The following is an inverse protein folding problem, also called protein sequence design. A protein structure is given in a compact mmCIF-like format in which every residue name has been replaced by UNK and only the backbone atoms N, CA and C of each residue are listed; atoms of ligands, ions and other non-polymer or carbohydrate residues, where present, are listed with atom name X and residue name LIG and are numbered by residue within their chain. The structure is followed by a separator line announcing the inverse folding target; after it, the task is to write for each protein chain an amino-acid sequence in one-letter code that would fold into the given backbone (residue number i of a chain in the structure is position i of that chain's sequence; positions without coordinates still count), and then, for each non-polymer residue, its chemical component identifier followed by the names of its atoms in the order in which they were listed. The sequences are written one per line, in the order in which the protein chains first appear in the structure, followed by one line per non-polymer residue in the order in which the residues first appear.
data_IF_407629067974
#
_entry.id   IF_407629067974
#
_cell.length_a   1.000
_cell.length_b   1.000
_cell.length_c   1.000
_cell.angle_alpha   90.00
_cell.angle_beta   90.00
_cell.angle_gamma   90.00
#
_symmetry.space_group_name_H-M   'P 1'
#
loop_
_entity.id
_entity.type
_entity.pdbx_description
1 polymer ?
#
# COMPACT_ATOMS: atom_id res chain seq x y z
N UNK A 1 8.28 -3.41 -15.44
CA UNK A 1 10.23 -2.75 -14.47
C UNK A 1 9.16 -2.30 -12.70
N UNK A 2 9.53 -3.23 -11.90
CA UNK A 2 8.96 -3.51 -10.71
C UNK A 2 9.72 -1.87 -10.20
N UNK A 3 8.69 -1.16 -9.81
CA UNK A 3 8.58 0.69 -9.34
C UNK A 3 8.72 0.26 -7.88
N UNK A 4 9.20 -0.65 -7.40
CA UNK A 4 8.47 -0.97 -5.62
C UNK A 4 9.78 -1.64 -4.82
N UNK A 5 10.30 -0.75 -3.58
CA UNK A 5 11.08 -1.20 -2.65
C UNK A 5 10.63 -2.18 -2.05
N UNK A 6 10.75 -3.34 -2.38
CA UNK A 6 9.70 -4.67 -1.78
C UNK A 6 10.92 -5.48 -0.32
N UNK A 7 10.67 -5.44 0.66
CA UNK A 7 11.04 -6.10 1.75
C UNK A 7 11.04 -7.58 0.97
N UNK A 8 11.90 -8.45 2.21
CA UNK A 8 11.73 -9.88 1.78
C UNK A 8 10.24 -10.28 2.45
N UNK A 9 9.91 -11.06 1.91
CA UNK A 9 8.82 -12.14 2.71
C UNK A 9 9.08 -12.21 4.38
N UNK A 10 8.05 -12.31 4.77
CA UNK A 10 8.01 -13.06 6.14
C UNK A 10 6.80 -14.44 6.24
N UNK A 11 7.74 -15.34 6.45
CA UNK A 11 7.35 -16.50 5.90
C UNK A 11 7.46 -16.74 4.65
N UNK A 12 6.62 -18.40 3.87
CA UNK A 12 6.99 -18.94 2.73
C UNK A 12 6.45 -18.11 1.71
N UNK A 13 7.02 -17.55 0.57
CA UNK A 13 6.28 -16.44 -0.42
C UNK A 13 5.27 -17.29 -1.20
N UNK A 14 4.34 -16.29 -0.67
CA UNK A 14 2.63 -16.83 -1.07
C UNK A 14 2.77 -16.36 -2.99
N UNK A 15 1.53 -17.22 -3.62
CA UNK A 15 1.23 -16.90 -5.07
C UNK A 15 0.11 -16.10 -4.83
N UNK A 16 -0.03 -15.04 -5.79
CA UNK A 16 -1.10 -14.42 -5.80
C UNK A 16 -1.51 -13.96 -4.37
N UNK A 17 -1.17 -13.02 -3.39
CA UNK A 17 -1.75 -12.19 -2.62
C UNK A 17 -2.28 -11.45 -2.66
N UNK A 18 -3.01 -11.70 -1.69
CA UNK A 18 -4.21 -10.04 -1.53
C UNK A 18 -3.04 -9.00 -1.31
N UNK A 19 -3.52 -7.91 -1.73
CA UNK A 19 -3.02 -6.68 -1.72
C UNK A 19 -3.78 -5.73 -0.78
N UNK A 20 -3.09 -4.83 0.28
CA UNK A 20 -3.79 -3.96 0.99
C UNK A 20 -2.87 -3.00 1.17
N UNK A 21 -3.77 -1.71 0.68
CA UNK A 21 -3.16 -0.37 0.87
C UNK A 21 -3.24 0.38 2.29
N UNK A 22 -2.22 0.82 2.78
CA UNK A 22 -1.84 1.95 4.21
C UNK A 22 -1.45 2.86 4.21
N UNK A 23 -1.96 3.74 5.16
CA UNK A 23 -0.70 4.63 5.43
C UNK A 23 -0.46 5.30 6.63
N UNK A 24 0.63 6.67 7.06
CA UNK A 24 0.88 6.67 8.07
C UNK A 24 -0.16 7.06 9.23
N UNK A 25 0.23 6.41 10.21
CA UNK A 25 -1.81 7.13 11.20
C UNK A 25 -2.52 6.37 10.96
N UNK A 26 -2.66 5.80 9.90
CA UNK A 26 -3.67 4.51 9.73
C UNK A 26 -4.27 3.80 10.73
N UNK A 27 -5.57 3.76 11.04
CA UNK A 27 -6.14 2.25 12.30
C UNK A 27 -5.55 1.49 11.58
N UNK A 28 -4.89 0.01 12.25
CA UNK A 28 -4.23 -1.05 11.32
C UNK A 28 -5.46 -2.07 11.46
N UNK A 29 -6.57 -1.72 11.76
CA UNK A 29 -7.89 -2.96 11.55
C UNK A 29 -7.55 -3.29 9.75
N UNK A 30 -7.59 -1.99 9.12
CA UNK A 30 -7.46 -2.43 7.66
C UNK A 30 -6.52 -3.69 7.19
N UNK A 31 -5.29 -3.63 8.11
CA UNK A 31 -4.31 -4.83 7.73
C UNK A 31 -4.70 -6.13 8.83
N UNK A 32 -5.51 -6.24 9.55
CA UNK A 32 -6.34 -7.02 9.95
C UNK A 32 -7.04 -7.86 9.73
N UNK A 33 -7.98 -6.94 9.01
CA UNK A 33 -9.02 -7.29 7.73
C UNK A 33 -8.39 -8.22 6.93
N UNK A 34 -7.45 -7.72 5.92
CA UNK A 34 -6.86 -8.19 4.90
C UNK A 34 -6.02 -9.18 5.10
N UNK A 35 -5.23 -9.83 6.57
CA UNK A 35 -4.91 -10.62 6.59
C UNK A 35 -5.99 -11.86 6.59
N UNK A 36 -6.69 -11.98 7.29
CA UNK A 36 -8.01 -12.28 7.69
C UNK A 36 -8.33 -12.88 6.31
N UNK A 37 -8.46 -11.86 5.43
CA UNK A 37 -9.23 -12.19 3.85
C UNK A 37 -7.61 -13.09 3.17
N UNK A 38 -6.69 -12.69 3.16
CA UNK A 38 -5.88 -13.71 2.25
C UNK A 38 -5.85 -15.66 3.41
N UNK A 39 -5.92 -15.50 4.02
CA UNK A 39 -5.72 -16.68 5.14
C UNK A 39 -7.27 -17.92 4.47
N UNK A 40 -8.38 -17.02 4.35
CA UNK A 40 -9.63 -17.39 3.95
C UNK A 40 -9.78 -17.87 2.21
N UNK A 41 -8.34 -16.90 1.71
CA UNK A 41 -8.50 -17.34 0.31
C UNK A 41 -7.18 -18.20 0.63
N UNK A 42 -6.63 -18.64 1.14
CA UNK A 42 -5.78 -19.52 1.41
C UNK A 42 -4.14 -19.00 0.70
N UNK A 43 -3.83 -17.67 0.81
CA UNK A 43 -3.08 -16.96 0.35
C UNK A 43 -1.86 -16.29 1.35
N UNK A 44 -1.10 -15.46 0.78
CA UNK A 44 -0.52 -14.34 1.56
C UNK A 44 -0.95 -12.86 1.29
N UNK A 45 -0.47 -12.19 2.02
CA UNK A 45 -0.61 -10.48 2.19
C UNK A 45 0.34 -9.85 1.75
N UNK A 46 0.72 -8.88 0.30
CA UNK A 46 1.44 -8.19 0.23
C UNK A 46 0.48 -6.46 1.13
N UNK A 47 1.77 -6.07 1.97
CA UNK A 47 0.89 -4.68 2.39
C UNK A 47 1.86 -3.59 1.48
N UNK A 48 1.00 -2.37 1.23
CA UNK A 48 1.83 -1.44 0.18
C UNK A 48 1.36 -0.42 0.90
N UNK A 49 2.53 0.55 1.06
CA UNK A 49 3.04 2.29 1.08
C UNK A 49 2.81 2.55 0.10
N UNK A 50 2.13 3.54 -0.35
CA UNK A 50 2.73 4.49 -1.88
C UNK A 50 2.45 5.82 -1.10
N UNK A 51 3.58 6.65 -1.32
CA UNK A 51 4.35 7.89 -0.80
C UNK A 51 3.41 8.76 -1.97
N UNK A 52 2.82 9.46 -1.87
CA UNK A 52 2.65 10.67 -2.95
C UNK A 52 3.21 11.78 -3.05
N UNK A 53 4.24 11.91 -1.62
CA UNK A 53 5.57 13.28 -1.73
C UNK A 53 6.20 12.67 -2.74
N UNK A 54 6.66 11.18 -2.77
CA UNK A 54 7.72 10.95 -4.06
C UNK A 54 7.13 10.70 -5.20
N UNK A 55 8.25 11.12 -6.23
CA UNK A 55 7.99 10.49 -7.65
C UNK A 55 9.33 9.14 -7.98
N UNK A 56 8.46 8.20 -8.98
CA UNK A 56 9.77 7.44 -9.27
C UNK A 56 10.43 8.04 -10.75
N UNK A 57 11.35 8.23 -10.83
CA UNK A 57 12.45 8.62 -12.10
C UNK A 57 13.33 7.89 -12.39
N UNK A 58 13.38 7.54 -14.10
CA UNK A 58 14.72 6.58 -14.00
C UNK A 58 16.22 6.75 -13.73
N UNK A 59 16.46 5.87 -12.45
CA UNK A 59 17.74 6.26 -12.47
C UNK A 59 18.98 6.38 -13.32
N UNK A 60 20.32 6.38 -12.25
CA UNK A 60 21.42 6.48 -13.55
C UNK A 60 21.71 5.43 -14.11
N UNK A 61 21.14 3.85 -14.14
CA UNK A 61 21.49 2.73 -14.55
C UNK A 61 20.05 2.30 -15.03
N UNK A 62 20.40 2.16 -16.52
CA UNK A 62 19.13 1.22 -17.17
C UNK A 62 18.01 0.53 -16.86
N UNK A 63 17.03 0.77 -16.41
CA UNK A 63 15.56 -0.06 -15.79
C UNK A 63 15.82 0.00 -14.23
N UNK A 64 16.97 0.87 -13.42
CA UNK A 64 16.49 1.32 -12.03
C UNK A 64 15.18 2.62 -11.95
N UNK A 65 14.62 2.19 -11.61
CA UNK A 65 13.39 3.42 -10.67
C UNK A 65 14.27 3.99 -9.41
N UNK A 66 14.27 5.59 -9.35
CA UNK A 66 14.66 6.19 -8.25
C UNK A 66 13.44 6.91 -7.63
N UNK A 67 13.58 6.96 -6.21
CA UNK A 67 12.09 7.72 -5.58
C UNK A 67 12.49 9.29 -5.48
N UNK A 68 11.79 10.20 -5.57
CA UNK A 68 12.91 11.21 -5.07
C UNK A 68 11.53 12.35 -4.82
N UNK A 69 11.83 13.00 -3.78
CA UNK A 69 11.10 13.96 -3.44
C UNK A 69 10.38 14.90 -4.73
N UNK A 70 9.35 15.56 -4.34
CA UNK A 70 7.97 15.83 -5.59
C UNK A 70 8.86 17.65 -4.95
N UNK A 71 9.06 17.59 -3.77
CA UNK A 71 9.06 19.26 -3.19
C UNK A 71 10.68 19.14 -3.39
N UNK A 72 11.73 19.76 -4.14
CA UNK A 72 13.01 19.49 -4.15
C UNK A 72 13.34 20.95 -2.97
N UNK A 73 12.53 21.02 -2.27
CA UNK A 73 13.55 22.07 -0.96
C UNK A 73 13.06 21.04 0.12
N UNK A 74 12.21 20.16 0.19
CA UNK A 74 12.23 19.48 1.19
C UNK A 74 13.86 18.48 1.59
N UNK A 75 14.09 18.71 2.85
CA UNK A 75 15.37 17.93 3.43
C UNK A 75 15.56 16.77 3.25
N UNK A 76 14.27 16.05 2.46
CA UNK A 76 14.13 14.49 2.54
C UNK A 76 14.24 14.20 3.87
N UNK A 77 13.06 14.05 4.46
CA UNK A 77 12.83 13.39 5.84
C UNK A 77 13.08 11.58 5.33
N UNK A 78 14.12 11.23 5.86
CA UNK A 78 14.46 10.33 4.93
C UNK A 78 13.38 8.86 4.80
N UNK A 79 12.68 8.88 3.54
CA UNK A 79 11.35 7.81 3.14
C UNK A 79 11.88 6.62 4.16
N UNK A 80 12.90 6.19 4.39
CA UNK A 80 13.36 5.18 5.44
C UNK A 80 12.62 5.31 6.57
N UNK A 81 12.69 6.51 7.34
CA UNK A 81 12.05 6.15 9.10
C UNK A 81 10.50 5.93 8.40
N UNK A 82 9.89 6.96 7.59
CA UNK A 82 8.20 6.53 7.99
C UNK A 82 7.83 5.10 7.24
N UNK A 83 8.62 4.73 6.31
CA UNK A 83 8.52 3.49 5.79
C UNK A 83 8.75 2.50 6.84
N UNK A 84 10.09 2.52 7.86
CA UNK A 84 10.36 1.78 8.78
C UNK A 84 9.47 1.44 9.93
N UNK A 85 9.04 2.69 10.32
CA UNK A 85 7.73 2.96 11.38
C UNK A 85 6.64 1.96 10.73
N UNK A 86 6.16 2.37 9.88
CA UNK A 86 5.31 1.50 9.12
C UNK A 86 5.50 0.19 9.23
N UNK A 87 6.62 -0.60 8.83
CA UNK A 87 6.74 -1.49 8.89
C UNK A 87 6.59 -2.20 10.10
N UNK A 88 7.38 -1.75 10.87
CA UNK A 88 7.51 -2.18 12.52
C UNK A 88 6.08 -2.16 12.99
N UNK A 89 4.99 -1.27 12.74
CA UNK A 89 3.65 -1.37 13.71
C UNK A 89 2.97 -2.60 12.58
N UNK A 90 3.15 -2.71 11.19
CA UNK A 90 2.40 -4.13 10.17
C UNK A 90 3.16 -5.06 10.93
N UNK A 91 4.27 -5.31 11.15
CA UNK A 91 4.95 -6.77 11.91
C UNK A 91 4.52 -6.96 13.12
N UNK A 92 4.31 -6.35 14.10
CA UNK A 92 3.63 -5.86 15.35
C UNK A 92 2.35 -6.64 15.05
N UNK A 93 1.56 -6.31 14.38
CA UNK A 93 0.49 -6.50 14.03
C UNK A 93 -0.02 -7.65 13.68
N UNK A 94 0.77 -8.14 12.27
CA UNK A 94 0.64 -9.56 11.33
C UNK A 94 1.22 -10.57 12.55
N UNK A 95 2.15 -10.92 13.26
CA UNK A 95 2.94 -11.27 13.85
C UNK A 95 2.07 -12.72 14.63
N UNK A 96 0.95 -12.29 15.10
CA UNK A 96 -0.42 -13.38 15.86
C UNK A 96 -0.91 -13.80 14.90
N UNK A 97 -1.07 -13.45 13.13
CA UNK A 97 -1.88 -14.17 12.55
C UNK A 97 -1.06 -15.18 11.65
N UNK A 98 -0.17 -15.56 11.65
CA UNK A 98 0.76 -16.44 11.00
C UNK A 98 0.38 -16.53 9.03
N UNK A 99 0.00 -15.32 8.78
CA UNK A 99 -0.49 -15.20 6.75
C UNK A 99 1.43 -14.43 6.68
N UNK A 100 1.86 -15.65 5.51
CA UNK A 100 2.96 -15.03 4.83
C UNK A 100 2.60 -13.53 4.47
N UNK A 101 3.63 -12.26 4.83
CA UNK A 101 3.32 -11.22 4.24
C UNK A 101 4.71 -10.66 3.41
N UNK A 102 4.59 -9.85 3.02
CA UNK A 102 5.55 -8.83 2.72
C UNK A 102 5.46 -7.29 2.88
N UNK A 103 6.20 -6.28 2.99
CA UNK A 103 6.12 -4.61 2.60
C UNK A 103 6.64 -3.84 1.72
N UNK A 104 5.66 -3.35 0.75
CA UNK A 104 5.92 -2.79 -0.61
C UNK A 104 6.03 -0.95 -0.22
N UNK A 105 7.20 -0.51 -0.28
CA UNK A 105 7.24 1.37 -0.57
C UNK A 105 7.15 1.25 -2.54
N UNK A 106 6.12 2.07 -2.64
CA UNK A 106 6.00 2.73 -3.68
C UNK A 106 5.78 4.05 -3.88
N UNK A 107 5.90 4.66 -4.67
CA UNK A 107 5.96 5.97 -4.74
C UNK A 107 4.54 6.68 -6.04
N UNK A 108 3.93 7.94 -5.78
CA UNK A 108 3.72 8.88 -6.85
C UNK A 108 1.76 8.14 -6.34
N UNK A 109 0.95 8.49 -7.63
CA UNK A 109 -0.50 8.30 -7.23
C UNK A 109 -0.71 6.93 -6.54
N UNK A 110 -1.59 6.64 -5.70
CA UNK A 110 -2.35 5.65 -4.56
C UNK A 110 -3.13 5.13 -5.55
N UNK A 111 -3.82 5.30 -5.86
CA UNK A 111 -4.77 4.36 -6.73
C UNK A 111 -4.09 3.44 -8.02
N UNK A 112 -3.18 4.55 -8.52
CA UNK A 112 -2.53 3.71 -9.96
C UNK A 112 -0.90 2.74 -9.01
N UNK A 113 -0.51 3.16 -8.08
CA UNK A 113 0.41 2.93 -7.45
C UNK A 113 0.18 1.48 -6.84
N UNK A 114 -1.15 0.85 -6.14
CA UNK A 114 -1.49 0.27 -6.10
C UNK A 114 -2.06 -0.64 -6.34
N UNK A 115 -2.70 -0.83 -7.80
CA UNK A 115 -3.13 -1.10 -9.21
C UNK A 115 -1.65 -1.84 -9.51
N UNK A 116 -0.50 -1.25 -9.75
CA UNK A 116 0.55 -1.13 -10.55
C UNK A 116 0.96 -2.79 -9.22
N UNK A 117 0.82 -2.33 -8.12
CA UNK A 117 1.17 -3.58 -7.43
C UNK A 117 0.36 -4.69 -7.62
N UNK A 118 -0.93 -4.80 -7.45
CA UNK A 118 -2.01 -5.15 -7.55
C UNK A 118 -1.42 -6.52 -8.93
N UNK A 119 -1.52 -5.71 -10.06
CA UNK A 119 -0.89 -6.50 -11.15
C UNK A 119 0.24 -7.02 -11.28
N UNK A 120 1.37 -6.17 -10.87
CA UNK A 120 2.67 -6.93 -10.57
C UNK A 120 2.69 -8.53 -9.87
N UNK A 121 1.63 -8.29 -8.79
CA UNK A 121 1.51 -9.82 -7.74
C UNK A 121 0.03 -10.69 -8.31
N UNK A 122 -0.16 -10.13 -9.36
CA UNK A 122 -1.44 -11.21 -9.90
C UNK A 122 -2.70 -11.09 -9.10
N UNK A 123 -2.57 -10.31 -7.95
CA UNK A 123 -4.02 -10.40 -6.83
C UNK A 123 -5.12 -10.28 -6.82
N UNK A 124 -5.63 -11.02 -6.39
CA UNK A 124 -7.17 -11.43 -6.72
C UNK A 124 -8.06 -10.34 -6.25
N UNK A 125 -7.50 -9.45 -5.25
CA UNK A 125 -8.07 -8.41 -4.71
C UNK A 125 -7.22 -7.40 -4.07
N UNK A 126 -7.88 -5.95 -3.91
CA UNK A 126 -7.28 -5.13 -3.14
C UNK A 126 -7.97 -4.42 -1.90
N UNK A 127 -7.68 -4.58 -0.80
CA UNK A 127 -7.72 -4.04 0.36
C UNK A 127 -7.53 -2.76 0.59
N UNK A 128 -8.78 -1.53 1.18
CA UNK A 128 -8.22 -0.48 1.46
C UNK A 128 -9.12 -0.31 2.74
N UNK A 129 -8.98 0.77 3.37
CA UNK A 129 -9.67 1.63 4.35
C UNK A 129 -10.55 2.44 4.04
N UNK A 130 -12.24 2.59 4.14
CA UNK A 130 -12.71 3.38 4.09
C UNK A 130 -12.65 4.90 4.49
N UNK A 131 -12.36 5.84 3.89
CA UNK A 131 -12.47 7.57 4.14
C UNK A 131 -12.56 8.04 5.92
N UNK A 132 -11.93 8.91 6.35
CA UNK A 132 -11.79 9.45 7.53
C UNK A 132 -12.43 10.86 7.13
N UNK A 133 -13.19 11.43 7.82
CA UNK A 133 -13.16 13.00 7.50
C UNK A 133 -12.57 13.61 8.28
N UNK A 134 -11.53 14.45 7.65
CA UNK A 134 -10.60 15.28 8.24
C UNK A 134 -8.82 14.60 7.87
N UNK A 135 -8.74 14.00 6.93
CA UNK A 135 -7.44 13.23 7.07
C UNK A 135 -7.15 14.03 5.49
N UNK A 136 -6.38 14.37 5.43
CA UNK A 136 -5.94 15.65 4.71
C UNK A 136 -4.88 14.91 3.46
N UNK A 137 -4.57 13.67 3.96
CA UNK A 137 -4.06 12.99 2.59
C UNK A 137 -3.92 12.31 1.31
N UNK A 138 -6.03 12.36 1.61
CA UNK A 138 -6.50 11.81 0.80
C UNK A 138 -7.13 13.05 -0.60
N UNK A 139 -6.55 14.07 -0.38
CA UNK A 139 -7.35 15.29 -1.23
C UNK A 139 -6.85 15.55 -2.73
N UNK A 140 -5.85 14.60 -3.23
CA UNK A 140 -5.53 15.18 -4.59
C UNK A 140 -6.42 14.22 -5.65
N UNK A 141 -7.64 13.79 -5.05
CA UNK A 141 -8.60 12.78 -6.24
C UNK A 141 -9.91 13.53 -6.22
N UNK A 142 -10.03 14.90 -5.65
CA UNK A 142 -11.09 15.64 -5.89
C UNK A 142 -11.01 16.63 -7.08
N UNK A 143 -11.12 15.38 -8.69
CA UNK A 143 -12.58 15.48 -9.85
C UNK A 143 -13.05 14.02 -10.01
N UNK A 144 -13.15 13.19 -8.83
CA UNK A 144 -13.27 12.12 -9.46
C UNK A 144 -14.10 10.79 -8.64
N UNK A 145 -13.75 10.89 -7.63
CA UNK A 145 -14.31 9.53 -6.43
C UNK A 145 -13.03 9.60 -5.42
N UNK A 146 -13.87 8.00 -4.51
CA UNK A 146 -12.68 7.37 -3.70
C UNK A 146 -11.50 6.72 -4.03
N UNK A 147 -10.85 6.30 -3.56
CA UNK A 147 -9.54 5.18 -4.32
C UNK A 147 -9.76 3.74 -4.75
N UNK A 148 -11.37 3.85 -3.78
CA UNK A 148 -11.92 2.56 -4.53
C UNK A 148 -12.48 2.55 -5.47
N UNK A 149 -13.10 4.07 -5.17
CA UNK A 149 -13.79 4.09 -7.06
C UNK A 149 -13.09 4.52 -8.25
N UNK A 150 -11.39 5.00 -7.66
CA UNK A 150 -10.92 5.29 -8.85
C UNK A 150 -9.80 3.86 -9.07
N UNK A 151 -10.09 2.79 -8.49
CA UNK A 151 -9.92 1.41 -8.74
C UNK A 151 -10.84 0.68 -9.39
N UNK A 152 -11.97 1.01 -8.87
CA UNK A 152 -13.08 0.19 -9.84
C UNK A 152 -13.36 0.49 -11.13
N UNK A 153 -12.81 1.78 -11.56
CA UNK A 153 -13.39 2.32 -12.74
C UNK A 153 -11.93 2.56 -13.52
N UNK A 154 -11.16 1.91 -12.86
CA UNK A 154 -9.32 1.93 -13.68
C UNK A 154 -9.04 0.63 -13.82
N UNK A 155 -9.74 -0.52 -12.91
CA UNK A 155 -8.79 -1.97 -13.31
C UNK A 155 -9.68 -2.91 -12.64
N UNK A 156 -9.80 -4.01 -13.36
CA UNK A 156 -10.89 -5.41 -13.27
C UNK A 156 -10.68 -6.25 -11.45
N UNK A 157 -9.74 -5.37 -11.08
CA UNK A 157 -9.43 -6.38 -9.99
C UNK A 157 -10.22 -5.70 -8.49
N UNK A 158 -11.39 -6.74 -7.96
CA UNK A 158 -11.90 -6.39 -6.77
C UNK A 158 -11.43 -5.40 -5.27
N UNK A 159 -12.22 -4.57 -5.53
CA UNK A 159 -11.86 -4.11 -4.01
C UNK A 159 -12.66 -3.96 -2.82
N UNK A 160 -12.14 -4.46 -1.53
CA UNK A 160 -12.92 -4.59 -0.11
C UNK A 160 -12.10 -3.55 0.38
N UNK A 161 -13.48 -3.01 0.81
CA UNK A 161 -13.42 -1.44 1.53
C UNK A 161 -13.70 -2.24 3.34
N UNK A 162 -12.65 -1.63 4.06
CA UNK A 162 -12.75 -1.67 5.49
C UNK A 162 -12.83 -0.50 5.86
N UNK A 163 -14.38 -0.25 6.85
CA UNK A 163 -15.09 0.63 7.56
C UNK A 163 -13.97 0.80 8.63
N UNK A 164 -13.73 2.66 8.97
CA UNK A 164 -13.21 3.02 9.96
C UNK A 164 -13.43 3.75 11.10
N UNK A 165 -13.36 3.49 12.22
CA UNK A 165 -14.07 4.16 13.78
C UNK A 165 -14.04 5.28 13.54
N UNK A 166 -15.14 5.85 13.79
CA UNK A 166 -14.94 7.75 14.48
C UNK A 166 -13.90 7.60 15.96
N UNK A 167 -13.27 8.11 15.45
CA UNK A 167 -12.24 8.56 16.84
C UNK A 167 -13.28 9.47 17.87
N UNK A 168 -13.79 8.70 18.44
CA UNK A 168 -13.86 9.63 20.23
C UNK A 168 -12.95 10.12 20.79
#
# INVERSE_FOLDING_TARGET
MSTTHARPWHGEPASRPVVVGIEPGQDLRVVRHAAATAQVYGTGLVVVWVDPTHVLVPGDAAGVMTMVPVDPDDPGDTPSRTEQELHELVEGELTPSAVAWRFVHSAGEVARGLAEVAAEYEAPMIVVGARKPGFSGWMNEVIGGSVAGHLVHAHEIPVLVVPLPERR
#
